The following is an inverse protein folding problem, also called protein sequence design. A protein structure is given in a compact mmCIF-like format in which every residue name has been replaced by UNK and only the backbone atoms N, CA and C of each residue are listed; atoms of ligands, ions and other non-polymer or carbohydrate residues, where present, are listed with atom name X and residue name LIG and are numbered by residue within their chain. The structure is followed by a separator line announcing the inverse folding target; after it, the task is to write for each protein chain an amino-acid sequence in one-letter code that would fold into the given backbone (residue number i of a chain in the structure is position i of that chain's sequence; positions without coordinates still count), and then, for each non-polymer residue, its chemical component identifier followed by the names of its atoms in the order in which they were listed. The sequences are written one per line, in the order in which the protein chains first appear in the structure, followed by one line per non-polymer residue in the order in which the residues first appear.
data_IF_673698825936
#
_entry.id   IF_673698825936
#
_cell.length_a   1.000
_cell.length_b   1.000
_cell.length_c   1.000
_cell.angle_alpha   90.00
_cell.angle_beta   90.00
_cell.angle_gamma   90.00
#
_symmetry.space_group_name_H-M   'P 1'
#
loop_
_entity.id
_entity.type
_entity.pdbx_description
1 polymer ?
#
# COMPACT_ATOMS: atom_id res chain seq x y z
N UNK A 1 27.72 -12.69 42.88
CA UNK A 1 28.00 -11.71 42.04
C UNK A 1 27.27 -10.49 42.36
N UNK A 2 27.25 -9.62 43.32
CA UNK A 2 26.35 -8.90 44.03
C UNK A 2 27.33 -7.56 43.83
N UNK A 3 27.26 -6.78 43.32
CA UNK A 3 27.62 -5.55 43.17
C UNK A 3 27.02 -4.39 44.43
N UNK A 4 27.98 -3.73 45.23
CA UNK A 4 27.61 -2.56 46.12
C UNK A 4 27.79 -1.39 44.86
N UNK A 5 26.94 -0.44 44.99
CA UNK A 5 26.66 0.82 44.43
C UNK A 5 25.79 2.13 45.45
N UNK A 6 27.19 2.13 47.02
CA UNK A 6 26.33 3.49 47.88
C UNK A 6 27.51 4.74 47.14
N UNK A 7 25.93 5.64 47.37
CA UNK A 7 26.45 7.03 47.69
C UNK A 7 26.84 8.09 46.57
N UNK A 8 25.85 9.04 46.11
CA UNK A 8 26.56 10.36 46.09
C UNK A 8 25.43 11.23 46.75
N UNK A 9 25.70 12.26 47.60
CA UNK A 9 25.51 12.92 48.87
C UNK A 9 25.24 14.64 48.29
N UNK A 10 24.36 15.35 48.71
CA UNK A 10 24.73 17.11 48.73
C UNK A 10 24.52 18.01 47.39
N UNK A 11 23.25 18.70 47.38
CA UNK A 11 23.34 19.82 48.29
C UNK A 11 22.15 20.25 48.34
N UNK A 12 21.44 20.55 49.59
CA UNK A 12 20.04 21.47 49.61
C UNK A 12 20.30 22.94 49.88
N UNK A 13 19.68 23.65 49.04
CA UNK A 13 19.82 25.58 49.14
C UNK A 13 18.27 25.60 49.63
N UNK A 14 18.57 26.30 50.66
CA UNK A 14 17.69 26.95 51.45
C UNK A 14 17.21 27.95 50.55
N UNK A 15 15.80 28.51 49.90
CA UNK A 15 14.86 29.47 49.37
C UNK A 15 14.27 29.99 50.47
N UNK A 16 14.24 30.24 51.76
CA UNK A 16 13.03 31.22 52.61
C UNK A 16 12.44 32.39 51.38
N UNK A 17 11.20 31.94 51.15
CA UNK A 17 10.35 32.63 50.16
C UNK A 17 9.08 32.58 50.16
N UNK A 18 8.65 33.64 51.60
CA UNK A 18 7.14 33.62 51.78
C UNK A 18 6.28 34.02 50.49
N UNK A 19 4.80 33.93 50.44
CA UNK A 19 3.66 34.24 49.28
C UNK A 19 3.38 33.14 48.13
N UNK A 20 2.89 32.50 48.30
CA UNK A 20 1.59 32.10 47.34
C UNK A 20 0.52 31.15 47.62
N UNK A 21 -0.36 31.29 49.09
CA UNK A 21 -1.30 30.82 49.31
C UNK A 21 -2.55 30.61 48.27
N UNK A 22 -2.42 31.57 47.50
CA UNK A 22 -3.94 31.93 46.90
C UNK A 22 -4.14 31.22 45.46
N UNK A 23 -3.26 30.16 45.11
CA UNK A 23 -2.92 29.71 43.83
C UNK A 23 -3.51 28.25 43.59
N UNK A 24 -3.66 27.64 44.28
CA UNK A 24 -4.21 25.59 44.52
C UNK A 24 -5.21 25.75 43.93
N UNK A 25 -6.50 26.63 44.30
CA UNK A 25 -7.58 25.97 44.05
C UNK A 25 -8.23 26.37 42.37
N UNK A 26 -7.33 27.23 41.95
CA UNK A 26 -7.28 27.04 40.03
C UNK A 26 -7.52 25.84 39.40
N UNK A 27 -6.25 25.58 40.03
CA UNK A 27 -5.42 24.48 39.43
C UNK A 27 -6.15 22.95 39.28
N UNK A 28 -6.83 22.78 40.84
CA UNK A 28 -8.20 21.59 40.59
C UNK A 28 -9.20 22.06 39.40
N UNK A 29 -9.85 23.10 39.62
CA UNK A 29 -10.96 23.42 38.69
C UNK A 29 -10.83 23.43 37.34
N UNK A 30 -9.13 23.20 36.63
CA UNK A 30 -9.42 23.45 35.24
C UNK A 30 -9.00 21.75 35.03
N UNK A 31 -7.98 21.14 36.19
CA UNK A 31 -8.23 19.84 35.81
C UNK A 31 -9.57 19.13 35.58
N UNK A 32 -10.23 19.32 36.51
CA UNK A 32 -11.92 18.65 36.74
C UNK A 32 -12.62 19.09 35.25
N UNK A 33 -11.98 20.32 34.85
CA UNK A 33 -13.08 20.66 33.45
C UNK A 33 -12.43 19.86 32.51
N UNK A 34 -11.24 19.57 32.39
CA UNK A 34 -10.65 18.82 31.28
C UNK A 34 -11.06 17.27 31.08
N UNK A 35 -11.25 16.68 32.17
CA UNK A 35 -11.45 15.56 32.92
C UNK A 35 -13.14 15.66 32.01
N UNK A 36 -14.08 16.32 32.28
CA UNK A 36 -15.25 16.05 32.01
C UNK A 36 -15.89 16.57 30.48
N UNK A 37 -14.65 17.25 29.91
CA UNK A 37 -15.03 17.97 28.34
C UNK A 37 -14.42 16.92 27.59
N UNK A 38 -13.44 16.22 28.36
CA UNK A 38 -12.73 15.25 27.23
C UNK A 38 -13.93 13.86 27.15
N UNK A 39 -15.00 13.31 28.61
CA UNK A 39 -15.82 12.45 28.60
C UNK A 39 -17.46 12.93 27.82
N UNK A 40 -17.51 14.53 27.57
CA UNK A 40 -18.51 14.68 26.69
C UNK A 40 -18.13 14.66 25.40
N UNK A 41 -17.06 15.30 25.18
CA UNK A 41 -16.17 14.88 23.78
C UNK A 41 -16.42 13.37 22.90
N UNK A 42 -16.51 12.31 23.96
CA UNK A 42 -16.15 11.11 23.85
C UNK A 42 -17.47 10.45 23.67
N UNK A 43 -18.70 11.15 23.64
CA UNK A 43 -19.97 10.95 23.75
C UNK A 43 -20.50 11.58 22.34
N UNK A 44 -20.44 12.60 22.24
CA UNK A 44 -20.74 13.16 20.71
C UNK A 44 -20.34 12.76 19.56
N UNK A 45 -18.83 12.24 19.71
CA UNK A 45 -18.06 11.86 18.48
C UNK A 45 -18.33 10.39 18.68
N UNK A 46 -18.82 9.42 19.59
CA UNK A 46 -19.62 8.35 19.29
C UNK A 46 -20.85 8.45 18.58
N UNK A 47 -21.67 9.39 18.80
CA UNK A 47 -22.74 9.18 17.93
C UNK A 47 -22.73 9.89 16.24
N UNK A 48 -21.71 10.02 16.22
CA UNK A 48 -21.53 10.30 14.35
C UNK A 48 -21.03 8.77 13.76
N UNK A 49 -20.06 8.00 14.54
CA UNK A 49 -19.51 6.96 13.63
C UNK A 49 -20.50 5.49 14.38
N UNK A 50 -20.79 5.58 15.67
CA UNK A 50 -20.71 4.66 16.81
C UNK A 50 -19.64 3.78 17.24
N UNK A 51 -19.37 4.36 18.15
CA UNK A 51 -18.26 3.28 18.95
C UNK A 51 -18.56 1.69 18.13
N UNK A 52 -19.78 1.43 18.26
CA UNK A 52 -20.10 -0.03 17.95
C UNK A 52 -19.35 -0.14 16.32
N UNK A 53 -19.83 0.80 15.77
CA UNK A 53 -19.41 0.53 14.29
C UNK A 53 -18.20 0.73 14.03
N UNK A 54 -17.27 1.35 14.34
CA UNK A 54 -15.65 1.47 14.63
C UNK A 54 -15.51 0.15 15.23
N UNK A 55 -15.49 -0.49 16.05
CA UNK A 55 -15.51 -2.29 16.90
C UNK A 55 -15.74 -3.00 15.53
N UNK A 56 -16.86 -2.85 15.20
CA UNK A 56 -17.22 -4.03 14.11
C UNK A 56 -16.32 -3.74 12.87
N UNK A 57 -16.17 -2.67 12.26
CA UNK A 57 -15.09 -2.49 11.36
C UNK A 57 -13.74 -2.88 11.64
N UNK A 58 -13.03 -2.76 12.53
CA UNK A 58 -11.56 -3.04 13.08
C UNK A 58 -12.00 -4.65 13.18
N UNK A 59 -12.79 -5.47 13.23
CA UNK A 59 -13.18 -7.02 13.67
C UNK A 59 -13.05 -7.18 12.26
N UNK A 60 -13.92 -6.88 11.16
CA UNK A 60 -13.88 -6.88 9.72
C UNK A 60 -12.42 -7.17 9.70
N UNK A 61 -11.74 -5.99 9.75
CA UNK A 61 -10.28 -5.53 8.74
C UNK A 61 -9.93 -7.29 9.88
N UNK A 62 -9.62 -7.35 11.00
CA UNK A 62 -9.08 -8.86 11.83
C UNK A 62 -9.46 -10.04 10.93
N UNK A 63 -10.14 -10.10 10.59
CA UNK A 63 -10.64 -11.47 9.40
C UNK A 63 -9.50 -11.31 8.04
N UNK A 64 -9.18 -9.92 8.08
CA UNK A 64 -8.29 -9.81 6.94
C UNK A 64 -6.69 -10.80 7.24
N UNK A 65 -6.50 -11.38 8.75
CA UNK A 65 -5.44 -11.96 9.18
C UNK A 65 -4.11 -10.60 8.58
N UNK A 66 -2.79 -11.24 9.32
CA UNK A 66 -1.63 -10.39 9.11
C UNK A 66 -0.51 -11.26 8.44
N UNK A 67 0.87 -10.88 8.25
CA UNK A 67 1.41 -11.24 7.62
C UNK A 67 1.80 -12.68 7.77
N UNK A 68 1.66 -13.79 6.46
CA UNK A 68 1.72 -14.62 6.76
C UNK A 68 0.52 -15.57 7.25
N UNK A 69 -0.50 -14.64 7.83
CA UNK A 69 -1.65 -15.15 8.37
C UNK A 69 -3.01 -14.72 7.39
N UNK A 70 -3.01 -14.05 6.19
CA UNK A 70 -3.84 -13.91 5.46
C UNK A 70 -4.66 -15.01 5.03
N UNK A 71 -6.16 -15.06 4.92
CA UNK A 71 -6.58 -16.39 4.59
C UNK A 71 -6.83 -16.58 3.15
N UNK A 72 -6.44 -17.79 2.29
CA UNK A 72 -6.11 -17.93 1.17
C UNK A 72 -7.40 -18.06 0.53
N UNK A 73 -8.62 -18.42 0.99
CA UNK A 73 -9.94 -17.73 0.28
C UNK A 73 -10.56 -16.10 -0.01
N UNK A 74 -9.58 -15.55 0.96
CA UNK A 74 -9.70 -14.05 0.96
C UNK A 74 -8.85 -13.54 -0.93
N UNK A 75 -7.28 -14.05 -0.68
CA UNK A 75 -6.81 -13.66 -1.34
C UNK A 75 -7.22 -14.35 -2.55
N UNK A 76 -7.79 -15.66 -2.98
CA UNK A 76 -7.96 -16.27 -4.17
C UNK A 76 -9.78 -15.38 -4.42
N UNK A 77 -10.33 -15.06 -3.95
CA UNK A 77 -11.58 -14.02 -4.07
C UNK A 77 -11.30 -13.10 -4.87
N UNK A 78 -10.39 -12.18 -3.91
CA UNK A 78 -9.48 -10.48 -4.73
C UNK A 78 -9.32 -11.27 -5.86
N UNK A 79 -8.20 -11.95 -6.67
CA UNK A 79 -7.70 -12.37 -7.79
C UNK A 79 -9.00 -12.70 -8.74
N UNK A 80 -10.06 -13.35 -8.08
CA UNK A 80 -11.21 -13.80 -8.89
C UNK A 80 -12.16 -12.55 -9.41
N UNK A 81 -12.36 -11.28 -8.56
CA UNK A 81 -12.89 -10.48 -8.70
C UNK A 81 -12.45 -9.36 -9.87
N UNK A 82 -10.73 -9.66 -9.65
CA UNK A 82 -10.01 -8.33 -10.59
C UNK A 82 -8.92 -9.28 -11.50
N UNK A 83 -8.77 -10.56 -11.94
CA UNK A 83 -8.13 -10.48 -12.85
C UNK A 83 -8.90 -10.36 -13.97
N UNK A 84 -8.03 -10.20 -15.54
CA UNK A 84 -8.61 -9.78 -16.41
C UNK A 84 -7.73 -10.35 -17.67
N UNK A 85 -7.73 -10.48 -18.94
CA UNK A 85 -7.21 -11.23 -20.31
C UNK A 85 -7.90 -9.75 -20.72
N UNK A 86 -6.38 -8.93 -21.08
CA UNK A 86 -7.03 -7.64 -22.09
C UNK A 86 -6.76 -7.66 -23.77
N UNK A 87 -5.79 -8.91 -24.18
CA UNK A 87 -5.80 -9.44 -25.39
C UNK A 87 -6.33 -10.44 -25.96
N UNK A 88 -8.21 -10.78 -25.62
CA UNK A 88 -8.73 -11.47 -26.21
C UNK A 88 -9.08 -11.17 -27.56
N UNK A 89 -9.67 -12.30 -28.29
CA UNK A 89 -10.02 -11.38 -29.47
C UNK A 89 -11.07 -10.92 -30.02
N UNK A 90 -11.93 -10.36 -29.03
CA UNK A 90 -13.41 -9.86 -29.32
C UNK A 90 -13.08 -9.01 -28.39
N UNK A 91 -12.42 -8.44 -26.75
CA UNK A 91 -12.71 -7.47 -26.11
C UNK A 91 -12.31 -8.26 -24.98
N UNK A 92 -11.53 -6.77 -24.05
CA UNK A 92 -11.25 -7.45 -22.28
C UNK A 92 -11.93 -8.61 -21.77
N UNK A 93 -11.54 -9.54 -21.16
CA UNK A 93 -12.48 -10.43 -20.31
C UNK A 93 -12.40 -10.99 -19.18
N UNK A 94 -13.10 -10.90 -18.15
CA UNK A 94 -12.59 -11.38 -16.78
C UNK A 94 -12.22 -12.55 -16.78
N UNK A 95 -10.92 -13.17 -16.45
CA UNK A 95 -10.09 -14.49 -16.32
C UNK A 95 -10.26 -14.59 -14.44
N UNK A 96 -11.52 -15.01 -14.30
CA UNK A 96 -11.48 -15.57 -12.64
C UNK A 96 -10.70 -16.46 -12.23
N UNK A 97 -10.30 -17.41 -13.09
CA UNK A 97 -9.48 -18.91 -13.31
C UNK A 97 -8.24 -18.87 -12.14
N UNK A 98 -7.63 -17.64 -12.91
CA UNK A 98 -6.43 -17.04 -12.02
C UNK A 98 -6.43 -16.77 -10.71
N UNK A 99 -7.55 -16.80 -9.91
CA UNK A 99 -7.60 -17.09 -8.40
C UNK A 99 -7.11 -18.89 -8.06
N UNK A 100 -7.45 -19.76 -8.92
CA UNK A 100 -6.36 -20.91 -8.55
C UNK A 100 -4.97 -20.88 -8.71
N UNK A 101 -4.78 -19.83 -9.11
CA UNK A 101 -2.85 -20.23 -9.36
C UNK A 101 -2.29 -19.40 -8.51
N UNK A 102 -3.24 -18.59 -7.23
CA UNK A 102 -2.95 -17.91 -6.26
C UNK A 102 -2.23 -19.26 -5.37
N UNK A 103 -1.10 -19.18 -5.34
CA UNK A 103 0.10 -19.57 -4.41
C UNK A 103 1.08 -18.92 -3.31
N UNK A 104 1.69 -19.42 -1.92
CA UNK A 104 1.95 -19.30 -1.30
C UNK A 104 3.99 -19.02 -1.69
N UNK A 105 4.29 -17.49 -1.56
CA UNK A 105 5.33 -17.64 -1.79
C UNK A 105 6.38 -16.61 -1.33
N UNK A 106 7.49 -16.21 -1.10
CA UNK A 106 8.10 -15.26 -0.35
C UNK A 106 7.31 -13.81 0.33
N UNK A 107 6.84 -13.25 -0.44
CA UNK A 107 6.03 -12.41 0.46
C UNK A 107 4.32 -12.61 0.58
N UNK A 108 3.88 -13.87 0.79
CA UNK A 108 2.58 -14.69 1.12
C UNK A 108 2.57 -14.95 -0.28
N UNK A 109 0.89 -14.69 0.36
CA UNK A 109 0.03 -14.87 -1.18
C UNK A 109 0.43 -14.22 -2.25
N UNK A 110 0.51 -14.89 -3.65
CA UNK A 110 0.78 -14.20 -5.22
C UNK A 110 0.43 -15.13 -6.22
N UNK A 111 0.27 -13.93 -7.27
CA UNK A 111 -0.33 -15.12 -8.54
C UNK A 111 0.78 -14.81 -9.69
N UNK A 112 1.10 -15.55 -10.51
CA UNK A 112 2.16 -15.33 -11.26
C UNK A 112 1.39 -15.00 -12.72
N UNK A 113 1.76 -13.60 -13.13
CA UNK A 113 1.18 -13.12 -14.36
C UNK A 113 2.21 -13.52 -15.65
N UNK A 114 2.95 -14.11 -16.04
CA UNK A 114 3.59 -14.20 -17.74
C UNK A 114 5.24 -14.76 -16.58
N UNK A 115 6.00 -13.58 -16.32
CA UNK A 115 7.33 -13.57 -15.78
C UNK A 115 7.45 -12.51 -14.08
N UNK A 116 6.26 -11.87 -14.05
CA UNK A 116 5.86 -10.99 -13.25
C UNK A 116 4.96 -12.01 -11.89
N UNK A 117 5.13 -11.04 -10.60
CA UNK A 117 4.55 -11.86 -9.71
C UNK A 117 3.35 -10.56 -9.51
N UNK A 118 1.96 -10.79 -9.21
CA UNK A 118 1.34 -10.17 -7.92
C UNK A 118 1.06 -10.25 -7.06
N UNK A 119 1.71 -9.37 -5.96
CA UNK A 119 1.47 -9.95 -4.26
C UNK A 119 0.50 -9.77 -4.03
N UNK A 120 -0.58 -10.64 -3.78
CA UNK A 120 -2.03 -10.44 -3.04
C UNK A 120 -2.35 -10.11 -1.56
N UNK A 121 -1.19 -10.74 -1.00
CA UNK A 121 -1.28 -10.80 0.30
C UNK A 121 -0.81 -9.18 0.65
N UNK A 122 0.17 -9.04 0.13
CA UNK A 122 0.92 -7.69 0.24
C UNK A 122 0.21 -6.69 0.03
N UNK A 123 -0.94 -6.55 -1.40
CA UNK A 123 -1.86 -5.53 -1.61
C UNK A 123 -2.80 -5.72 -0.54
N UNK A 124 -3.59 -6.73 0.39
CA UNK A 124 -4.40 -6.52 1.72
C UNK A 124 -4.07 -5.52 2.45
N UNK A 125 -2.69 -6.26 3.02
CA UNK A 125 -2.23 -6.02 4.33
C UNK A 125 -1.94 -4.42 4.25
N UNK A 126 -1.39 -3.87 2.99
CA UNK A 126 -0.96 -2.38 3.12
C UNK A 126 -2.76 -1.83 2.80
N UNK A 127 -3.28 -2.35 2.08
CA UNK A 127 -5.07 -1.92 1.82
C UNK A 127 -5.71 -2.15 3.40
N UNK A 128 -5.06 -3.08 4.36
CA UNK A 128 -6.21 -2.76 5.86
C UNK A 128 -5.37 -1.88 6.25
N UNK A 129 -3.73 -1.56 6.63
CA UNK A 129 -3.43 -0.71 7.37
C UNK A 129 -4.13 0.96 6.49
N UNK A 130 -4.25 1.11 5.37
CA UNK A 130 -4.59 2.27 5.10
C UNK A 130 -6.13 2.53 5.49
N UNK A 131 -6.71 1.25 5.69
CA UNK A 131 -7.68 1.78 6.36
C UNK A 131 -8.48 2.03 8.02
N UNK A 132 -7.32 1.13 8.05
CA UNK A 132 -7.17 1.24 9.78
C UNK A 132 -6.46 2.85 10.20
N UNK A 133 -5.99 2.87 9.47
CA UNK A 133 -5.31 4.77 9.93
C UNK A 133 -6.30 5.76 9.38
N UNK A 134 -7.14 5.39 8.01
CA UNK A 134 -8.00 6.39 8.08
C UNK A 134 -8.90 6.06 8.97
N UNK A 135 -9.78 5.17 9.76
CA UNK A 135 -10.45 4.84 10.63
C UNK A 135 -10.14 5.49 12.16
N UNK A 136 -8.69 5.62 12.25
CA UNK A 136 -7.96 6.12 13.31
C UNK A 136 -7.80 7.80 13.23
N UNK A 137 -7.95 8.50 11.95
CA UNK A 137 -7.91 10.03 12.14
C UNK A 137 -9.37 10.08 12.43
N UNK A 138 -10.50 9.41 11.34
CA UNK A 138 -11.63 9.55 11.55
C UNK A 138 -12.32 9.77 12.96
N UNK A 139 -11.75 8.71 13.92
CA UNK A 139 -12.20 8.65 15.67
C UNK A 139 -11.38 9.81 15.97
N UNK A 140 -10.16 10.61 15.43
CA UNK A 140 -9.89 11.66 16.48
C UNK A 140 -10.22 12.75 15.96
N UNK A 141 -10.55 12.73 14.76
CA UNK A 141 -10.63 13.86 14.28
C UNK A 141 -12.54 14.28 14.16
N UNK A 142 -13.24 13.11 14.77
CA UNK A 142 -14.65 13.19 14.84
C UNK A 142 -15.28 13.25 13.43
N UNK A 143 -14.78 13.11 12.61
CA UNK A 143 -15.41 13.14 11.38
C UNK A 143 -16.03 11.97 10.23
N UNK A 144 -16.53 11.61 9.57
CA UNK A 144 -16.52 10.50 8.47
C UNK A 144 -15.07 10.41 7.91
N UNK A 145 -14.90 9.00 7.57
CA UNK A 145 -14.12 8.37 6.52
C UNK A 145 -14.64 9.24 4.78
N UNK A 146 -13.59 10.15 4.39
CA UNK A 146 -13.47 10.49 3.24
C UNK A 146 -13.04 9.36 2.18
N UNK A 147 -13.92 8.40 1.24
CA UNK A 147 -14.25 7.72 0.63
C UNK A 147 -13.34 7.76 -0.56
N UNK A 148 -13.04 9.17 -1.23
CA UNK A 148 -12.87 9.43 -2.38
C UNK A 148 -11.30 9.44 -2.18
N UNK A 149 -10.75 9.91 -0.78
CA UNK A 149 -9.15 9.44 -0.41
C UNK A 149 -9.10 8.21 -0.39
N UNK A 150 -9.66 7.43 0.35
CA UNK A 150 -9.21 6.28 0.80
C UNK A 150 -9.27 5.50 0.01
N UNK A 151 -10.66 5.40 -1.33
CA UNK A 151 -10.33 4.30 -2.41
C UNK A 151 -8.68 4.63 -3.34
N UNK A 152 -8.77 6.28 -3.66
CA UNK A 152 -7.47 7.07 -4.11
C UNK A 152 -5.97 5.88 -3.48
N UNK A 153 -5.82 6.26 -1.95
CA UNK A 153 -5.12 5.29 -1.90
C UNK A 153 -5.22 3.85 -1.70
N UNK A 154 -6.18 3.15 -1.44
CA UNK A 154 -5.96 2.09 -1.96
C UNK A 154 -5.71 1.30 -3.41
N UNK A 155 -6.24 2.42 -4.24
CA UNK A 155 -5.45 2.35 -5.33
C UNK A 155 -4.07 1.85 -5.51
N UNK A 156 -3.54 2.80 -4.72
CA UNK A 156 -1.73 3.35 -4.74
C UNK A 156 -1.31 2.14 -3.84
N UNK A 157 -1.96 1.69 -2.88
CA UNK A 157 -1.50 -0.08 -2.49
C UNK A 157 -1.41 -1.18 -3.24
N UNK A 158 -2.56 -1.68 -4.05
CA UNK A 158 -2.25 -2.44 -5.11
C UNK A 158 -1.07 -2.24 -6.37
N UNK A 159 -1.34 -0.95 -6.40
CA UNK A 159 0.08 -0.59 -7.76
C UNK A 159 1.40 -1.18 -7.27
N UNK A 160 1.34 -0.68 -5.55
CA UNK A 160 2.55 -1.10 -5.09
C UNK A 160 3.01 -2.82 -4.47
N UNK A 161 2.10 -3.44 -5.32
CA UNK A 161 2.35 -4.93 -4.96
C UNK A 161 2.71 -5.80 -6.22
N UNK A 162 3.79 -5.39 -6.71
CA UNK A 162 4.04 -5.85 -7.74
C UNK A 162 5.87 -6.63 -7.52
N UNK A 163 5.74 -7.62 -7.78
CA UNK A 163 7.28 -8.11 -7.89
C UNK A 163 7.73 -8.97 -9.51
N UNK A 164 9.25 -8.28 -9.54
CA UNK A 164 9.75 -9.38 -11.01
C UNK A 164 9.75 -11.18 -10.87
N UNK A 165 9.90 -11.50 -11.81
CA UNK A 165 11.03 -12.73 -11.68
C UNK A 165 11.64 -13.60 -10.64
N UNK A 166 12.42 -12.87 -9.89
CA UNK A 166 13.06 -12.94 -9.15
C UNK A 166 12.76 -12.42 -7.72
N UNK A 167 11.46 -12.41 -7.82
CA UNK A 167 10.91 -11.69 -6.61
C UNK A 167 10.97 -10.83 -6.05
N UNK A 168 12.21 -10.01 -6.25
CA UNK A 168 12.31 -8.22 -5.96
C UNK A 168 11.35 -7.68 -6.41
N UNK A 169 10.60 -6.81 -5.76
CA UNK A 169 10.11 -5.68 -5.27
C UNK A 169 10.14 -4.67 -6.65
N UNK A 170 8.98 -3.94 -7.52
CA UNK A 170 9.47 -2.99 -8.09
C UNK A 170 9.44 -1.69 -7.04
N UNK A 171 10.56 -1.28 -7.12
CA UNK A 171 10.68 -0.07 -6.16
C UNK A 171 10.19 1.41 -6.88
N UNK A 172 9.83 1.28 -8.17
CA UNK A 172 8.99 1.97 -9.24
C UNK A 172 7.93 2.54 -8.63
N UNK A 173 6.93 1.68 -7.94
CA UNK A 173 5.64 2.04 -7.57
C UNK A 173 5.61 2.38 -6.19
N UNK A 174 6.93 2.59 -5.57
CA UNK A 174 6.85 2.84 -3.88
C UNK A 174 7.50 4.46 -4.52
N UNK A 175 6.11 5.13 -4.50
CA UNK A 175 6.32 6.97 -4.91
C UNK A 175 5.29 7.51 -5.51
N UNK A 176 4.01 6.65 -5.88
CA UNK A 176 2.91 7.71 -6.15
C UNK A 176 2.13 8.11 -7.66
N UNK A 177 3.53 8.44 -8.27
CA UNK A 177 3.85 8.90 -9.31
C UNK A 177 3.78 8.04 -11.00
N UNK A 178 2.83 7.47 -11.71
CA UNK A 178 3.09 6.57 -12.90
C UNK A 178 4.11 6.94 -13.60
N UNK A 179 4.75 6.11 -14.64
CA UNK A 179 6.27 6.22 -15.21
C UNK A 179 5.49 7.29 -16.15
N UNK A 180 4.60 7.40 -16.50
CA UNK A 180 4.23 8.48 -17.72
C UNK A 180 4.92 10.15 -17.01
N UNK A 181 4.46 9.90 -15.76
CA UNK A 181 4.60 11.16 -15.50
C UNK A 181 6.29 11.75 -15.08
N UNK A 182 6.77 10.65 -14.91
CA UNK A 182 8.33 10.61 -14.83
C UNK A 182 8.73 10.31 -16.14
N UNK A 183 8.69 11.20 -17.16
CA UNK A 183 9.35 11.21 -18.05
C UNK A 183 10.63 10.09 -18.29
N UNK A 184 10.69 9.02 -18.68
CA UNK A 184 12.18 8.26 -18.80
C UNK A 184 12.88 9.65 -19.54
N UNK A 185 14.31 10.21 -18.74
CA UNK A 185 15.03 10.49 -19.39
C UNK A 185 15.80 9.27 -20.51
N UNK A 186 15.40 9.31 -21.33
CA UNK A 186 15.84 8.74 -22.68
C UNK A 186 16.69 9.77 -22.78
N UNK A 187 18.44 9.94 -21.67
CA UNK A 187 19.54 10.25 -22.48
C UNK A 187 19.66 9.71 -23.70
N UNK A 188 19.08 10.70 -24.65
CA UNK A 188 19.85 10.31 -26.02
C UNK A 188 21.41 10.43 -25.72
N UNK A 189 21.87 9.25 -25.28
CA UNK A 189 23.45 9.21 -25.68
C UNK A 189 23.65 9.55 -26.81
N UNK A 190 24.04 10.23 -27.14
CA UNK A 190 24.31 10.85 -28.32
C UNK A 190 25.05 9.87 -28.92
N UNK A 191 24.09 9.19 -29.91
CA UNK A 191 24.65 8.39 -31.41
C UNK A 191 26.23 8.30 -31.36
N UNK A 192 26.87 7.20 -31.62
CA UNK A 192 28.34 7.27 -31.61
C UNK A 192 28.28 7.85 -33.24
N UNK A 193 28.90 9.37 -33.39
CA UNK A 193 29.31 9.98 -34.62
C UNK A 193 29.50 8.84 -35.70
N UNK A 194 28.25 8.45 -36.42
CA UNK A 194 28.53 7.43 -37.17
C UNK A 194 30.15 7.78 -38.29
N UNK A 195 30.69 6.78 -37.72
CA UNK A 195 31.83 6.98 -38.13
C UNK A 195 31.65 6.16 -39.45
N UNK A 196 32.44 7.51 -40.51
CA UNK A 196 32.56 6.71 -42.08
C UNK A 196 32.89 6.00 -42.64
N UNK A 197 32.59 4.74 -42.36
CA UNK A 197 32.99 3.19 -42.82
C UNK A 197 33.72 3.53 -44.17
N UNK A 198 34.61 3.38 -44.21
CA UNK A 198 35.99 3.16 -44.82
C UNK A 198 35.44 2.15 -45.68
N UNK A 199 34.83 1.60 -46.70
CA UNK A 199 34.79 0.13 -47.50
C UNK A 199 35.98 -0.12 -47.40
N UNK A 200 36.34 -1.54 -47.15
CA UNK A 200 37.49 -2.65 -47.08
C UNK A 200 37.20 -3.46 -47.42
N UNK A 201 36.43 -3.99 -48.60
CA UNK A 201 36.04 -5.15 -49.48
C UNK A 201 37.84 -6.57 -48.75
N UNK A 202 36.76 -7.16 -47.97
CA UNK A 202 37.61 -8.90 -48.05
C UNK A 202 37.02 -9.97 -47.33
N UNK A 203 35.91 -10.95 -48.30
CA UNK A 203 35.25 -12.09 -47.96
C UNK A 203 35.92 -12.75 -46.68
N UNK A 204 35.23 -12.93 -45.69
CA UNK A 204 35.23 -14.63 -45.30
C UNK A 204 34.25 -14.59 -44.47
N UNK A 205 33.04 -15.82 -44.99
CA UNK A 205 32.05 -16.77 -44.55
C UNK A 205 32.80 -16.80 -43.57
N UNK A 206 31.52 -16.97 -42.00
CA UNK A 206 31.52 -18.05 -41.45
C UNK A 206 29.96 -17.35 -40.63
N UNK A 207 29.08 -18.49 -40.72
CA UNK A 207 27.73 -18.30 -40.54
C UNK A 207 27.80 -19.19 -39.05
N UNK A 208 27.39 -18.15 -38.06
CA UNK A 208 26.20 -18.88 -36.76
C UNK A 208 26.53 -18.02 -35.84
N UNK A 209 25.63 -16.90 -36.10
CA UNK A 209 24.61 -15.84 -35.25
C UNK A 209 23.60 -16.18 -34.53
N UNK A 210 24.00 -16.90 -33.48
CA UNK A 210 23.38 -16.91 -32.10
C UNK A 210 22.63 -15.52 -32.10
N UNK A 211 21.82 -14.75 -32.87
CA UNK A 211 20.99 -14.07 -32.50
C UNK A 211 19.90 -14.63 -31.48
N UNK A 212 20.25 -14.58 -29.78
CA UNK A 212 19.43 -14.66 -29.05
C UNK A 212 18.95 -13.22 -29.12
N UNK A 213 17.51 -13.32 -29.13
CA UNK A 213 16.34 -12.40 -29.22
C UNK A 213 16.42 -12.20 -27.59
N UNK A 214 16.93 -11.31 -27.09
CA UNK A 214 17.03 -10.44 -26.02
C UNK A 214 15.66 -9.87 -26.05
N UNK A 215 13.99 -10.40 -26.03
CA UNK A 215 13.39 -9.84 -25.83
C UNK A 215 13.29 -8.51 -24.62
N UNK A 216 13.69 -7.86 -25.05
CA UNK A 216 13.32 -6.76 -24.33
C UNK A 216 12.06 -6.65 -23.57
N UNK A 217 12.10 -7.02 -21.96
CA UNK A 217 10.93 -6.29 -21.42
C UNK A 217 10.47 -5.55 -21.71
N UNK A 218 9.34 -4.75 -22.32
CA UNK A 218 8.83 -3.90 -21.99
C UNK A 218 8.10 -3.45 -20.68
N UNK A 219 8.55 -2.24 -20.40
CA UNK A 219 8.04 -1.94 -18.68
C UNK A 219 6.73 -2.44 -18.49
N UNK A 220 5.63 -2.65 -17.95
CA UNK A 220 4.36 -3.05 -17.67
C UNK A 220 4.22 -1.47 -18.17
N UNK A 221 3.47 -0.92 -19.27
CA UNK A 221 2.89 0.31 -19.99
C UNK A 221 1.58 0.41 -18.96
N UNK A 222 1.25 1.55 -18.63
CA UNK A 222 -0.03 1.87 -17.53
C UNK A 222 -0.90 2.78 -18.81
N UNK A 223 -1.74 2.13 -18.95
CA UNK A 223 -2.60 3.20 -19.77
C UNK A 223 -4.12 3.77 -18.33
N UNK A 224 -3.86 4.90 -17.91
CA UNK A 224 -4.42 5.73 -17.05
C UNK A 224 -5.79 5.71 -17.50
N UNK A 225 -6.19 5.75 -18.81
CA UNK A 225 -7.79 5.38 -18.63
C UNK A 225 -8.60 4.10 -18.41
N UNK A 226 -7.69 3.07 -18.26
CA UNK A 226 -8.67 2.31 -18.44
C UNK A 226 -8.53 1.37 -16.65
N UNK A 227 -7.53 1.82 -15.98
CA UNK A 227 -7.69 1.12 -14.49
C UNK A 227 -6.65 -0.14 -14.21
N UNK A 228 -6.39 -0.81 -15.28
CA UNK A 228 -5.46 -1.99 -15.56
C UNK A 228 -4.53 -1.41 -15.28
N UNK A 229 -3.40 -2.68 -14.21
CA UNK A 229 -1.98 -3.25 -14.07
C UNK A 229 -1.72 -4.54 -14.99
N UNK A 230 -0.88 -4.36 -16.16
CA UNK A 230 -0.92 -4.83 -16.96
C UNK A 230 0.41 -5.62 -16.78
N UNK A 231 0.16 -7.03 -17.52
CA UNK A 231 1.26 -8.11 -17.08
C UNK A 231 1.89 -9.33 -18.32
N UNK A 232 1.94 -8.29 -19.44
CA UNK A 232 1.62 -8.96 -20.83
C UNK A 232 0.38 -9.30 -21.31
N UNK A 233 -0.73 -10.19 -21.97
CA UNK A 233 -2.03 -10.20 -21.65
C UNK A 233 -2.88 -10.43 -20.99
N UNK A 234 -2.49 -10.75 -19.35
CA UNK A 234 -3.01 -10.51 -18.31
C UNK A 234 -3.44 -9.42 -17.72
N UNK A 235 -3.81 -9.05 -16.75
CA UNK A 235 -3.89 -7.76 -16.15
C UNK A 235 -4.99 -7.83 -14.74
N UNK A 236 -4.51 -7.17 -13.65
CA UNK A 236 -5.52 -6.94 -12.41
C UNK A 236 -6.06 -5.73 -13.04
N UNK A 237 -7.22 -5.59 -12.87
CA UNK A 237 -8.30 -4.19 -12.99
C UNK A 237 -8.29 -3.76 -11.54
N UNK A 238 -7.39 -2.92 -11.17
CA UNK A 238 -7.24 -2.28 -9.95
C UNK A 238 -8.91 -1.51 -9.01
N UNK A 239 -9.45 -1.06 -9.78
CA UNK A 239 -10.39 -0.69 -9.45
C UNK A 239 -11.77 -1.66 -8.66
N UNK A 240 -11.84 -2.96 -9.71
CA UNK A 240 -12.62 -4.31 -9.38
C UNK A 240 -11.89 -5.12 -7.72
N UNK A 241 -10.67 -5.09 -7.68
CA UNK A 241 -9.95 -5.64 -6.89
C UNK A 241 -10.17 -4.21 -5.45
N UNK A 242 -10.26 -3.05 -5.54
CA UNK A 242 -10.41 -2.42 -4.53
C UNK A 242 -11.93 -2.43 -4.19
N UNK A 243 -12.55 -2.36 -5.11
CA UNK A 243 -13.97 -2.68 -4.78
C UNK A 243 -14.45 -3.80 -4.16
N UNK A 244 -13.47 -5.03 -4.15
CA UNK A 244 -13.96 -5.97 -3.77
C UNK A 244 -13.40 -5.79 -2.28
N UNK A 245 -12.11 -5.55 -2.07
CA UNK A 245 -11.48 -4.78 -0.58
C UNK A 245 -12.59 -4.22 0.55
N UNK A 246 -13.11 -3.19 -0.48
CA UNK A 246 -14.72 -1.87 0.31
C UNK A 246 -15.44 -2.77 0.66
N UNK A 247 -16.36 -3.78 -0.13
CA UNK A 247 -16.81 -4.61 0.10
C UNK A 247 -16.67 -6.04 1.43
N UNK A 248 -15.52 -6.41 1.25
CA UNK A 248 -15.06 -7.16 2.11
C UNK A 248 -15.00 -6.56 3.90
N UNK A 249 -14.53 -5.01 3.87
CA UNK A 249 -14.40 -4.23 4.97
C UNK A 249 -15.67 -3.70 5.33
N UNK A 250 -16.61 -4.15 4.76
CA UNK A 250 -18.10 -3.40 4.82
C UNK A 250 -18.34 -1.96 4.73
N UNK A 251 -17.23 -0.82 3.86
CA UNK A 251 -16.70 0.35 3.82
C UNK A 251 -18.00 1.17 3.67
N UNK A 252 -19.31 0.69 2.93
CA UNK A 252 -20.32 1.50 2.69
C UNK A 252 -21.13 2.73 3.86
N UNK A 253 -20.99 1.31 5.03
CA UNK A 253 -21.37 2.38 5.81
C UNK A 253 -20.60 3.34 6.92
N UNK A 254 -19.40 3.50 6.25
CA UNK A 254 -18.51 4.54 6.76
C UNK A 254 -18.11 5.79 6.36
N UNK A 255 -18.01 5.55 4.98
CA UNK A 255 -17.45 6.52 3.87
C UNK A 255 -19.00 7.55 3.44
N UNK A 256 -18.48 8.89 3.35
CA UNK A 256 -19.52 9.60 2.58
C UNK A 256 -19.27 9.71 0.96
#
# INVERSE_FOLDING_TARGET
MRGDLKAAFRREKSGTGRDSLLHGDRLLTQISLKSSLSYIFDKEVSLMLGADAVASLREKLNEFGEAGAVPPPLAQRLIEASAWWLHHPQSPTRAPGFSERVVRGPHGWEVEFGGNYFLVERAILLSKRSISDALERAVVSSSTIDGTRLRKRLNACVRESVAKSNHEEYDYYRGGAPPEMRQPRYIKEPLPDSGTIQDSETASNDRVSNRRVIQLFRPVAFSEDAGFMTFGTQAIKIGDFVDEIWRQANLDSFCL
#
